data_IF_763092697395
#
_entry.id   IF_763092697395
#
_cell.length_a   1.000
_cell.length_b   1.000
_cell.length_c   1.000
_cell.angle_alpha   90.00
_cell.angle_beta   90.00
_cell.angle_gamma   90.00
#
_symmetry.space_group_name_H-M   'P 1'
#
loop_
_entity.id
_entity.type
_entity.pdbx_description
1 polymer ?
#
# COMPACT_ATOMS: atom_id res chain seq x y z
N UNK A 1 -34.38 -2.72 12.91
CA UNK A 1 -34.18 -2.64 12.11
C UNK A 1 -32.46 -1.55 11.70
N UNK A 2 -31.14 -2.26 11.13
CA UNK A 2 -30.10 -1.51 11.34
C UNK A 2 -30.31 0.45 11.02
N UNK A 3 -29.93 0.49 11.75
CA UNK A 3 -29.83 2.86 11.61
C UNK A 3 -28.81 2.67 10.63
N UNK A 4 -28.94 3.63 9.85
CA UNK A 4 -28.27 4.52 8.98
C UNK A 4 -26.89 5.01 9.90
N UNK A 5 -27.13 4.97 11.09
CA UNK A 5 -25.47 5.71 11.55
C UNK A 5 -24.93 4.35 12.01
N UNK A 6 -25.32 3.40 12.08
CA UNK A 6 -24.77 2.08 12.13
C UNK A 6 -23.86 1.64 11.06
N UNK A 7 -24.33 1.56 9.90
CA UNK A 7 -23.81 1.35 8.33
C UNK A 7 -22.77 2.18 8.33
N UNK A 8 -23.11 3.41 8.40
CA UNK A 8 -22.00 4.97 8.39
C UNK A 8 -20.60 4.00 9.24
N UNK A 9 -21.25 4.31 10.58
CA UNK A 9 -20.30 3.77 11.61
C UNK A 9 -19.05 2.81 11.58
N UNK A 10 -19.66 1.39 10.88
CA UNK A 10 -19.07 0.25 10.26
C UNK A 10 -18.31 0.50 9.07
N UNK A 11 -18.92 1.57 7.81
CA UNK A 11 -18.06 1.09 7.06
C UNK A 11 -16.93 2.42 6.93
N UNK A 12 -16.76 3.25 8.11
CA UNK A 12 -15.61 3.93 8.62
C UNK A 12 -14.94 3.22 9.46
N UNK A 13 -15.17 2.66 10.32
CA UNK A 13 -14.24 1.72 11.41
C UNK A 13 -13.62 0.31 10.47
N UNK A 14 -14.42 -0.16 9.39
CA UNK A 14 -13.33 -1.01 8.59
C UNK A 14 -12.43 -0.02 7.63
N UNK A 15 -12.86 1.07 6.87
CA UNK A 15 -11.78 2.02 6.14
C UNK A 15 -10.16 2.27 6.91
N UNK A 16 -10.44 2.58 8.24
CA UNK A 16 -9.54 2.91 8.90
C UNK A 16 -8.25 1.60 9.12
N UNK A 17 -9.34 0.62 9.68
CA UNK A 17 -8.54 -0.56 10.30
C UNK A 17 -7.83 -0.91 8.91
N UNK A 18 -8.53 -1.21 7.86
CA UNK A 18 -7.87 -1.86 6.75
C UNK A 18 -6.79 -0.81 6.16
N UNK A 19 -6.98 0.58 6.27
CA UNK A 19 -5.58 1.46 6.10
C UNK A 19 -4.63 1.04 6.66
N UNK A 20 -5.15 1.34 8.19
CA UNK A 20 -3.29 1.13 9.20
C UNK A 20 -2.83 0.03 9.05
N UNK A 21 -3.59 -1.60 8.45
CA UNK A 21 -2.80 -2.97 8.17
C UNK A 21 -2.11 -2.92 7.39
N UNK A 22 -2.80 -2.26 6.29
CA UNK A 22 -1.88 -2.60 4.74
C UNK A 22 -0.50 -0.84 5.00
N UNK A 23 -1.06 -0.09 5.70
CA UNK A 23 0.38 1.06 6.16
C UNK A 23 1.23 0.18 7.10
N UNK A 24 0.79 -0.73 7.72
CA UNK A 24 2.06 -1.13 8.65
C UNK A 24 2.43 -2.23 7.82
N UNK A 25 2.19 -3.30 7.39
CA UNK A 25 2.74 -3.95 6.50
C UNK A 25 3.56 -3.50 5.54
N UNK A 26 3.37 -2.32 4.83
CA UNK A 26 4.43 -1.90 3.64
C UNK A 26 5.32 -1.28 4.16
N UNK A 27 5.13 -0.51 5.25
CA UNK A 27 6.49 0.11 5.99
C UNK A 27 7.04 -0.88 6.71
N UNK A 28 7.02 -2.09 7.49
CA UNK A 28 7.54 -3.01 7.44
C UNK A 28 8.60 -3.60 7.05
N UNK A 29 8.21 -3.97 5.88
CA UNK A 29 8.70 -4.29 4.21
C UNK A 29 10.21 -3.21 3.84
N UNK A 30 9.75 -2.05 3.69
CA UNK A 30 10.43 -0.88 3.74
C UNK A 30 11.13 -0.19 4.53
N UNK A 31 11.26 -0.93 5.82
CA UNK A 31 12.55 -1.16 6.75
C UNK A 31 13.16 -1.98 6.62
N UNK A 32 12.83 -3.20 6.10
CA UNK A 32 13.51 -4.25 5.85
C UNK A 32 14.69 -3.99 4.71
N UNK A 33 14.17 -3.13 3.57
CA UNK A 33 15.08 -2.82 1.99
C UNK A 33 16.36 -2.62 2.12
N UNK A 34 16.91 -2.96 1.27
CA UNK A 34 18.36 -2.94 1.07
C UNK A 34 17.94 -1.67 -0.50
N UNK A 35 18.46 -0.28 0.53
CA UNK A 35 18.48 1.15 0.40
C UNK A 35 18.78 1.46 -1.57
N UNK A 36 20.06 0.62 -2.14
CA UNK A 36 20.15 0.34 -3.42
C UNK A 36 19.46 -0.17 -4.28
N UNK A 37 18.45 -0.86 -4.10
CA UNK A 37 17.29 -1.80 -4.70
C UNK A 37 16.53 -1.07 -5.12
N UNK A 38 15.69 0.05 -4.38
CA UNK A 38 14.71 0.55 -4.67
C UNK A 38 14.00 0.78 -5.81
N UNK A 39 13.18 0.93 -6.34
CA UNK A 39 12.37 1.12 -7.63
C UNK A 39 11.49 1.71 -7.87
N UNK A 40 10.73 2.74 -7.68
CA UNK A 40 9.40 3.34 -8.19
C UNK A 40 9.26 4.08 -9.34
N UNK A 41 8.16 3.45 -9.75
CA UNK A 41 7.00 3.18 -11.00
C UNK A 41 5.86 3.23 -11.12
N UNK A 42 5.08 2.31 -12.15
CA UNK A 42 4.38 2.36 -12.32
C UNK A 42 4.05 0.63 -13.02
N UNK A 43 2.77 -0.33 -12.64
CA UNK A 43 2.54 -1.24 -13.29
C UNK A 43 2.00 -1.70 -14.80
N UNK A 44 1.59 -0.52 -14.74
CA UNK A 44 0.80 -0.62 -16.66
C UNK A 44 0.88 1.19 -16.77
N UNK A 45 0.52 1.40 -18.25
CA UNK A 45 0.93 2.79 -18.49
C UNK A 45 -0.71 4.05 -18.37
N UNK A 46 -1.75 2.66 -17.46
CA UNK A 46 -3.21 3.27 -17.42
C UNK A 46 -3.11 3.50 -15.81
N UNK A 47 -1.96 3.06 -15.07
CA UNK A 47 -1.57 3.70 -13.34
C UNK A 47 -1.13 4.55 -13.28
N UNK A 48 -1.13 5.15 -12.32
CA UNK A 48 -0.62 6.57 -11.96
C UNK A 48 0.67 6.54 -11.74
N UNK A 49 1.42 7.64 -12.24
CA UNK A 49 3.04 7.33 -11.70
C UNK A 49 3.57 7.30 -10.45
N UNK A 50 4.48 6.42 -9.98
CA UNK A 50 4.63 6.29 -8.42
C UNK A 50 3.48 5.00 -7.90
N UNK A 51 2.72 4.62 -8.49
CA UNK A 51 1.68 3.48 -7.90
C UNK A 51 2.17 2.44 -7.67
N UNK A 52 3.67 1.93 -7.94
CA UNK A 52 4.15 0.81 -7.99
C UNK A 52 5.41 0.98 -7.17
N UNK A 53 6.31 -0.29 -5.80
CA UNK A 53 7.68 0.35 -5.61
C UNK A 53 7.67 -1.45 -5.39
N UNK A 54 9.12 -1.62 -5.64
CA UNK A 54 10.15 -2.33 -5.67
C UNK A 54 11.08 -2.57 -5.05
N UNK A 55 11.64 -3.62 -4.30
CA UNK A 55 13.04 -3.44 -3.47
C UNK A 55 13.40 -4.96 -3.25
N UNK A 56 14.54 -5.18 -2.87
CA UNK A 56 14.93 -5.87 -2.09
C UNK A 56 15.47 -5.71 -0.78
N UNK A 57 14.82 -7.14 0.36
CA UNK A 57 15.29 -7.34 1.51
C UNK A 57 16.79 -7.50 1.71
N UNK A 58 17.09 -7.77 3.19
CA UNK A 58 18.42 -8.06 3.35
C UNK A 58 18.76 -9.56 3.15
N UNK A 59 17.61 -10.65 2.34
CA UNK A 59 17.93 -11.63 2.40
C UNK A 59 18.09 -11.83 0.39
N UNK A 60 17.79 -10.90 0.10
CA UNK A 60 17.79 -10.84 -1.32
C UNK A 60 16.87 -11.02 -1.84
N UNK A 61 15.65 -11.03 -1.28
CA UNK A 61 14.03 -11.57 -1.52
C UNK A 61 13.52 -10.40 -2.61
N UNK A 62 12.72 -10.49 -3.58
CA UNK A 62 12.32 -9.52 -4.12
C UNK A 62 10.93 -9.15 -3.80
N UNK A 63 10.63 -7.97 -3.66
CA UNK A 63 9.19 -7.65 -2.76
C UNK A 63 8.53 -6.23 -3.87
N UNK A 64 7.47 -6.45 -4.34
CA UNK A 64 6.38 -5.80 -4.80
C UNK A 64 5.36 -5.17 -4.51
N UNK A 65 5.33 -3.74 -4.61
CA UNK A 65 3.72 -3.44 -3.63
C UNK A 65 2.98 -2.71 -4.33
N UNK A 66 1.56 -3.22 -5.80
CA UNK A 66 1.20 -2.38 -6.62
C UNK A 66 -0.37 -2.11 -6.10
N UNK A 67 -0.97 -1.71 -6.72
CA UNK A 67 -2.64 -1.39 -7.05
C UNK A 67 -2.83 -1.65 -8.28
N UNK A 68 -4.38 -2.82 -7.87
CA UNK A 68 -4.97 -3.18 -9.16
C UNK A 68 -6.07 -2.81 -9.01
N UNK A 69 -6.82 -1.91 -9.69
CA UNK A 69 -8.54 -1.75 -9.53
C UNK A 69 -8.78 -1.02 -8.25
N UNK A 70 -9.19 -1.40 -7.09
CA UNK A 70 -9.28 -0.85 -5.70
C UNK A 70 -8.42 -1.54 -4.78
N UNK A 71 -7.84 -2.36 -5.21
CA UNK A 71 -7.29 -3.66 -4.28
C UNK A 71 -5.09 -3.54 -4.38
N UNK A 72 -4.43 -3.41 -3.38
CA UNK A 72 -3.34 -3.74 -3.21
C UNK A 72 -3.16 -5.05 -2.94
N UNK A 73 -1.82 -5.36 -3.80
CA UNK A 73 -1.12 -6.68 -3.54
C UNK A 73 0.39 -6.61 -3.15
N UNK A 74 0.75 -7.17 -2.69
CA UNK A 74 2.35 -7.84 -2.39
C UNK A 74 2.88 -8.99 -3.28
N UNK A 75 3.37 -8.99 -4.02
CA UNK A 75 4.53 -10.12 -4.63
C UNK A 75 5.56 -10.20 -3.94
N UNK A 76 5.92 -11.71 -3.00
CA UNK A 76 7.47 -11.91 -2.71
C UNK A 76 7.84 -12.93 -4.06
N UNK A 77 9.21 -12.87 -4.18
CA UNK A 77 10.03 -13.69 -4.25
C UNK A 77 11.01 -14.08 -3.83
N UNK A 78 10.85 -15.26 -3.04
CA UNK A 78 12.41 -15.76 -2.23
C UNK A 78 13.58 -15.89 -2.84
N UNK A 79 14.19 -15.89 -2.93
CA UNK A 79 15.45 -16.10 -3.33
C UNK A 79 16.18 -17.47 -3.40
N UNK A 80 16.24 -18.12 -4.70
CA UNK A 80 16.23 -19.74 -5.04
C UNK A 80 14.42 -19.95 -5.51
N UNK A 81 13.48 -19.52 -5.39
CA UNK A 81 12.29 -20.34 -5.54
C UNK A 81 11.91 -19.26 -7.17
N UNK A 82 11.31 -20.76 -7.96
CA UNK A 82 11.28 -20.51 -8.80
C UNK A 82 9.96 -19.15 -9.81
N UNK A 83 9.05 -19.07 -8.51
CA UNK A 83 7.68 -18.20 -8.81
C UNK A 83 7.62 -17.34 -7.70
N UNK A 84 6.82 -16.09 -8.47
CA UNK A 84 5.88 -15.66 -7.29
C UNK A 84 4.84 -16.00 -6.39
N UNK A 85 5.25 -15.21 -5.22
CA UNK A 85 4.04 -15.70 -4.31
C UNK A 85 3.26 -13.70 -4.57
N UNK A 86 1.53 -13.95 -4.42
CA UNK A 86 0.98 -12.71 -4.04
C UNK A 86 0.02 -13.07 -3.46
N UNK A 87 0.23 -11.86 -2.33
CA UNK A 87 -1.18 -11.85 -1.30
C UNK A 87 -2.09 -10.13 -1.77
N UNK A 88 -2.95 -10.55 -1.33
CA UNK A 88 -3.94 -9.55 -1.31
C UNK A 88 -3.85 -8.84 -0.09
N UNK A 89 -3.38 -7.83 0.22
CA UNK A 89 -3.28 -6.66 1.58
C UNK A 89 -4.16 -6.32 1.83
N UNK A 90 -5.09 -5.40 1.16
CA UNK A 90 -6.70 -4.74 1.18
C UNK A 90 -7.31 -4.33 0.39
N UNK A 91 -8.51 -4.50 0.07
CA UNK A 91 -9.80 -3.95 -0.85
C UNK A 91 -9.97 -2.36 -0.36
N UNK A 92 -10.51 -1.80 -0.97
CA UNK A 92 -11.63 -0.56 -1.53
C UNK A 92 -10.57 0.71 -1.53
N UNK A 93 -9.82 0.57 -1.61
CA UNK A 93 -8.30 1.42 -2.18
C UNK A 93 -8.28 2.01 -3.67
N UNK A 94 -8.66 3.17 -2.89
CA UNK A 94 -8.90 4.29 -3.85
C UNK A 94 -7.32 5.23 -5.16
N UNK A 95 -6.65 4.96 -3.93
CA UNK A 95 -5.20 5.36 -4.76
C UNK A 95 -4.36 4.90 -3.81
N UNK A 96 -3.02 4.31 -4.38
CA UNK A 96 -1.96 4.53 -3.54
C UNK A 96 -0.34 4.86 -4.47
N UNK A 97 0.61 5.27 -3.41
CA UNK A 97 1.29 6.36 -4.51
C UNK A 97 2.86 5.92 -3.67
N UNK A 98 4.11 6.20 -3.87
CA UNK A 98 5.23 6.03 -3.06
C UNK A 98 5.72 7.20 -3.60
N UNK A 99 7.13 7.63 -3.08
CA UNK A 99 7.70 8.82 -3.23
C UNK A 99 9.16 9.29 -2.19
N UNK A 100 10.43 9.70 -3.17
CA UNK A 100 11.30 9.71 -2.69
C UNK A 100 11.09 11.18 -1.82
N UNK A 101 11.20 11.45 -0.78
CA UNK A 101 11.23 12.88 -0.10
C UNK A 101 12.27 13.76 -0.97
N UNK A 102 13.29 13.20 -0.87
CA UNK A 102 14.29 14.27 -1.59
C UNK A 102 15.34 13.28 -2.29
N UNK A 103 15.91 13.53 -3.54
CA UNK A 103 17.03 12.72 -4.55
C UNK A 103 17.87 12.76 -3.21
N UNK A 104 18.50 13.50 -2.54
CA UNK A 104 19.99 13.79 -2.15
C UNK A 104 19.49 12.58 -0.93
N UNK A 105 18.49 12.42 -0.40
CA UNK A 105 18.33 11.13 0.60
C UNK A 105 17.53 10.63 0.20
N UNK A 106 17.89 8.99 -0.38
CA UNK A 106 17.15 7.67 -0.61
C UNK A 106 16.83 7.24 0.28
N UNK A 107 17.25 7.62 1.88
CA UNK A 107 16.47 6.64 2.80
C UNK A 107 15.31 6.81 2.99
N UNK A 108 14.88 7.92 3.20
CA UNK A 108 13.07 8.38 3.65
C UNK A 108 11.97 8.10 2.32
N UNK A 109 11.05 7.33 2.25
CA UNK A 109 10.15 7.11 1.26
C UNK A 109 9.07 7.46 2.20
N UNK A 110 8.19 8.49 1.04
CA UNK A 110 6.82 8.38 1.37
C UNK A 110 5.83 7.40 0.91
N UNK A 111 4.66 7.17 1.61
CA UNK A 111 3.78 5.60 1.30
C UNK A 111 2.59 6.89 1.60
N UNK A 112 1.64 7.17 0.31
CA UNK A 112 0.19 7.31 0.62
C UNK A 112 -0.84 6.49 0.15
N UNK A 113 -1.58 6.72 0.94
CA UNK A 113 -2.60 5.41 1.00
C UNK A 113 -3.81 5.98 0.81
N UNK A 114 -5.47 5.81 0.39
CA UNK A 114 -6.27 6.17 0.29
C UNK A 114 -7.46 5.55 0.11
N UNK A 115 -7.99 5.05 1.03
CA UNK A 115 -9.39 4.23 1.00
C UNK A 115 -10.30 4.76 1.16
N UNK A 116 -11.80 4.15 0.24
CA UNK A 116 -12.65 4.44 0.29
C UNK A 116 -13.78 3.72 -0.05
N UNK A 117 -14.89 3.83 0.78
CA UNK A 117 -16.18 2.72 1.03
C UNK A 117 -17.05 3.89 0.97
N UNK A 118 -18.38 2.98 0.69
CA UNK A 118 -19.70 3.32 0.34
C UNK A 118 -20.48 2.86 1.46
N UNK A 119 -21.36 3.41 2.37
CA UNK A 119 -22.07 3.02 3.14
C UNK A 119 -23.19 1.85 2.90
N UNK A 120 -23.59 0.81 3.36
CA UNK A 120 -24.50 -0.56 2.81
C UNK A 120 -26.14 0.61 3.12
N UNK A 121 -26.71 0.54 1.96
CA UNK A 121 -28.07 1.38 1.79
C UNK A 121 -27.74 3.27 2.02
N UNK A 122 -26.85 3.15 1.77
CA UNK A 122 -26.46 5.08 2.01
C UNK A 122 -25.62 5.75 0.19
N UNK A 123 -25.69 6.71 0.15
CA UNK A 123 -25.23 7.39 -0.79
C UNK A 123 -24.15 8.09 -0.01
N UNK A 124 -23.81 8.26 0.85
CA UNK A 124 -22.65 8.22 1.74
C UNK A 124 -21.60 7.81 1.84
N UNK A 125 -20.22 8.19 1.50
CA UNK A 125 -19.23 7.97 1.03
C UNK A 125 -18.01 8.35 2.18
N UNK A 126 -16.95 7.24 2.77
CA UNK A 126 -15.98 7.45 3.29
C UNK A 126 -14.62 7.49 3.03
N UNK A 127 -14.01 8.62 3.42
CA UNK A 127 -12.45 8.51 2.62
C UNK A 127 -11.40 8.23 4.01
N UNK A 128 -10.34 7.70 3.41
CA UNK A 128 -9.60 8.12 4.53
C UNK A 128 -8.36 8.05 3.57
N UNK A 129 -7.11 8.78 4.23
CA UNK A 129 -6.17 9.21 3.69
C UNK A 129 -5.14 9.01 5.12
N UNK A 130 -4.23 8.01 4.91
CA UNK A 130 -2.65 7.93 5.63
C UNK A 130 -2.15 8.17 4.52
N UNK A 131 -0.89 9.49 5.29
CA UNK A 131 0.22 9.29 4.71
C UNK A 131 1.13 8.90 6.03
N UNK A 132 2.36 7.89 5.32
CA UNK A 132 3.02 8.03 6.27
C UNK A 132 4.73 7.92 5.66
N UNK A 133 5.98 8.55 6.25
CA UNK A 133 7.01 8.48 6.46
C UNK A 133 8.31 7.27 6.55
N UNK A 134 8.77 6.65 6.00
CA UNK A 134 9.46 5.37 5.96
C UNK A 134 10.95 5.54 5.75
N UNK A 135 11.10 5.10 6.93
CA UNK A 135 12.90 5.08 6.95
C UNK A 135 13.34 3.62 6.71
N UNK A 136 14.12 3.57 5.18
CA UNK A 136 15.07 2.36 5.54
C UNK A 136 15.93 2.49 6.49
N UNK A 137 16.21 1.22 6.63
CA UNK A 137 17.25 0.89 7.62
C UNK A 137 18.15 0.18 7.52
N UNK A 138 18.78 -0.61 6.19
CA UNK A 138 19.83 -1.47 5.84
C UNK A 138 20.04 -0.93 4.78
#
# INVERSE_FOLDING_TARGET
SITRFQTMTVAQIGVQRDARMALEIIKRQIRETKQTSVIIDRENSSQPFCSRIYFKDANDNEIYFYQVGKKIYMKTKKTGWPSWNTKEIAKDLRYLTFCYQDTRNPDLISVSLCFEKIALGSNTKFMHLSIEKVRLMN
#
